data_IF_309951202892
#
_entry.id   IF_309951202892
#
_cell.length_a   1.000
_cell.length_b   1.000
_cell.length_c   1.000
_cell.angle_alpha   90.00
_cell.angle_beta   90.00
_cell.angle_gamma   90.00
#
_symmetry.space_group_name_H-M   'P 1'
#
loop_
_entity.id
_entity.type
_entity.pdbx_description
1 polymer ?
#
# COMPACT_ATOMS: atom_id res chain seq x y z
N UNK A 1 -10.93 8.16 7.83
CA UNK A 1 -12.63 7.42 7.30
C UNK A 1 -12.45 8.43 6.33
N UNK A 2 -11.87 7.57 5.16
CA UNK A 2 -12.29 7.83 3.51
C UNK A 2 -13.80 7.63 3.53
N UNK A 3 -14.29 9.15 2.75
CA UNK A 3 -15.91 9.13 2.45
C UNK A 3 -16.19 8.02 1.40
N UNK A 4 -17.94 7.13 1.55
CA UNK A 4 -18.10 6.20 0.96
C UNK A 4 -18.21 6.13 -0.85
N UNK A 5 -17.63 8.25 -0.91
CA UNK A 5 -17.82 8.32 -2.24
C UNK A 5 -16.11 8.48 -3.41
N UNK A 6 -15.28 7.58 -2.43
CA UNK A 6 -14.05 7.62 -2.74
C UNK A 6 -14.22 6.16 -3.78
N UNK A 7 -13.35 6.21 -5.05
CA UNK A 7 -13.51 4.76 -5.60
C UNK A 7 -12.26 4.11 -4.81
N UNK A 8 -12.34 2.55 -4.93
CA UNK A 8 -10.95 1.42 -4.39
C UNK A 8 -9.97 2.00 -5.28
N UNK A 9 -9.51 2.98 -6.08
CA UNK A 9 -8.32 3.37 -7.11
C UNK A 9 -7.75 4.35 -6.39
N UNK A 10 -9.17 5.56 -6.35
CA UNK A 10 -8.14 6.65 -5.41
C UNK A 10 -7.84 6.37 -4.18
N UNK A 11 -8.58 5.64 -3.56
CA UNK A 11 -8.23 5.21 -1.83
C UNK A 11 -6.66 4.58 -1.38
N UNK A 12 -6.61 3.65 -2.66
CA UNK A 12 -5.09 3.09 -3.34
C UNK A 12 -4.38 4.08 -3.43
N UNK A 13 -4.51 5.16 -4.34
CA UNK A 13 -3.48 6.21 -4.56
C UNK A 13 -2.98 7.12 -2.87
N UNK A 14 -4.31 7.43 -2.47
CA UNK A 14 -4.08 8.09 -1.24
C UNK A 14 -3.35 7.14 0.12
N UNK A 15 -3.74 6.43 0.28
CA UNK A 15 -3.04 5.33 1.08
C UNK A 15 -1.79 5.06 0.97
N UNK A 16 -1.39 4.93 -0.45
CA UNK A 16 0.02 5.09 -1.02
C UNK A 16 1.07 6.32 -0.73
N UNK A 17 0.34 7.00 -1.05
CA UNK A 17 1.24 8.78 -0.96
C UNK A 17 1.28 9.07 0.85
N UNK A 18 0.40 8.58 1.45
CA UNK A 18 0.42 8.96 2.90
C UNK A 18 1.49 7.68 3.24
N UNK A 19 1.61 6.56 2.91
CA UNK A 19 2.80 5.63 3.71
C UNK A 19 3.79 6.13 3.16
N UNK A 20 4.26 6.46 2.25
CA UNK A 20 5.46 7.07 1.54
C UNK A 20 5.68 8.39 1.78
N UNK A 21 5.15 8.82 2.12
CA UNK A 21 5.37 10.24 3.03
C UNK A 21 5.97 10.16 4.33
N UNK A 22 4.71 9.62 4.99
CA UNK A 22 5.24 9.25 6.55
C UNK A 22 6.52 8.50 6.76
N UNK A 23 7.16 7.96 5.78
CA UNK A 23 8.46 7.17 5.40
C UNK A 23 9.56 8.29 5.64
N UNK A 24 9.51 8.85 4.04
CA UNK A 24 10.06 10.22 3.74
C UNK A 24 10.60 11.17 4.60
N UNK A 25 9.10 11.72 5.31
CA UNK A 25 9.48 12.95 6.91
C UNK A 25 10.03 12.14 8.03
N UNK A 26 9.97 10.97 8.14
CA UNK A 26 10.95 10.12 9.58
C UNK A 26 11.95 9.13 8.59
N UNK A 27 12.61 9.65 7.63
CA UNK A 27 13.38 8.41 7.43
C UNK A 27 14.21 7.94 7.93
N UNK A 28 15.46 8.74 9.20
CA UNK A 28 15.92 8.23 10.04
C UNK A 28 15.32 6.73 11.28
N UNK A 29 14.09 7.12 11.73
CA UNK A 29 13.45 7.06 12.87
C UNK A 29 12.69 5.57 11.98
N UNK A 30 12.67 5.67 10.97
CA UNK A 30 12.08 4.34 9.59
C UNK A 30 12.95 3.39 9.84
N UNK A 31 14.11 3.89 9.58
CA UNK A 31 15.40 3.08 9.42
C UNK A 31 15.76 2.07 10.79
N UNK A 32 15.69 2.99 11.60
CA UNK A 32 16.14 2.18 13.08
C UNK A 32 14.78 1.37 13.44
N UNK A 33 13.56 2.19 12.99
CA UNK A 33 12.45 0.78 13.20
C UNK A 33 12.96 -0.26 12.96
N UNK A 34 12.83 -0.24 11.45
CA UNK A 34 12.87 -1.49 10.56
C UNK A 34 13.97 -2.49 11.25
N UNK A 35 15.57 -1.93 11.51
CA UNK A 35 16.39 -3.00 11.71
C UNK A 35 16.06 -3.35 13.15
N UNK A 36 15.42 -2.54 14.44
CA UNK A 36 15.83 -2.56 16.06
C UNK A 36 14.07 -3.23 16.14
N UNK A 37 12.94 -3.10 15.86
CA UNK A 37 11.42 -3.70 16.36
C UNK A 37 12.11 -5.24 17.00
N UNK A 38 12.41 -5.91 16.39
CA UNK A 38 12.52 -7.60 16.70
C UNK A 38 13.07 -7.09 18.18
N UNK A 39 14.03 -6.34 18.53
CA UNK A 39 14.81 -6.15 19.75
C UNK A 39 13.62 -5.66 20.77
N UNK A 40 12.86 -4.94 20.28
CA UNK A 40 11.39 -4.70 21.65
C UNK A 40 11.20 -5.56 22.26
N UNK A 41 10.51 -5.03 23.55
CA UNK A 41 10.39 -5.96 24.86
C UNK A 41 8.86 -6.40 24.25
N UNK A 42 8.01 -7.63 25.12
CA UNK A 42 7.10 -8.71 24.51
C UNK A 42 5.95 -7.35 24.54
N UNK A 43 5.62 -6.43 25.12
CA UNK A 43 4.60 -5.45 24.69
C UNK A 43 4.54 -4.57 23.71
N UNK A 44 6.07 -4.22 23.71
CA UNK A 44 5.97 -3.31 22.73
C UNK A 44 5.71 -3.64 21.21
N UNK A 45 6.49 -5.09 21.13
CA UNK A 45 6.24 -5.91 19.48
C UNK A 45 4.83 -6.00 19.90
N UNK A 46 3.73 -6.52 20.76
CA UNK A 46 2.36 -6.83 20.28
C UNK A 46 1.94 -5.34 20.10
N UNK A 47 1.97 -4.07 20.64
CA UNK A 47 1.65 -3.20 20.22
C UNK A 47 1.84 -2.61 18.80
N UNK A 48 2.89 -3.08 17.73
CA UNK A 48 3.50 -3.17 16.42
C UNK A 48 3.12 -4.23 16.16
N UNK A 49 2.37 -5.16 16.07
CA UNK A 49 1.80 -6.38 15.42
C UNK A 49 0.00 -5.90 15.00
N UNK A 50 -0.56 -5.14 16.34
CA UNK A 50 -1.38 -4.67 16.16
C UNK A 50 -2.03 -3.63 15.16
N UNK A 51 -1.36 -2.64 15.26
CA UNK A 51 -0.43 -1.57 14.20
C UNK A 51 -0.60 -1.92 12.88
N UNK A 52 0.27 -3.11 12.54
CA UNK A 52 0.27 -4.14 11.92
C UNK A 52 -0.57 -4.91 11.10
N UNK A 53 -1.43 -5.58 11.68
CA UNK A 53 -2.69 -6.01 11.47
C UNK A 53 -3.73 -4.88 11.10
N UNK A 54 -3.65 -4.05 11.61
CA UNK A 54 -4.51 -2.89 11.27
C UNK A 54 -4.86 -2.18 9.81
N UNK A 55 -3.17 -1.99 9.76
CA UNK A 55 -2.75 -1.29 8.39
C UNK A 55 -3.05 -2.80 7.17
N UNK A 56 -2.40 -3.73 7.44
CA UNK A 56 -3.02 -4.99 6.87
C UNK A 56 -4.23 -4.90 6.16
N UNK A 57 -4.92 -4.81 7.08
CA UNK A 57 -6.86 -4.81 7.02
C UNK A 57 -7.11 -3.89 5.87
N UNK A 58 -6.71 -2.77 6.34
CA UNK A 58 -6.86 -1.69 5.67
C UNK A 58 -6.62 -1.57 3.81
N UNK A 59 -5.52 -2.16 3.44
CA UNK A 59 -5.51 -2.64 2.34
C UNK A 59 -6.61 -3.91 2.05
N UNK A 60 -6.69 -4.54 2.51
CA UNK A 60 -7.69 -5.38 1.89
C UNK A 60 -8.63 -5.36 1.85
N UNK A 61 -9.48 -4.63 2.65
CA UNK A 61 -10.99 -3.32 2.37
C UNK A 61 -10.64 -2.68 1.09
N UNK A 62 -9.53 -2.15 0.67
CA UNK A 62 -9.18 -1.07 -0.27
C UNK A 62 -9.61 -2.10 -1.42
N UNK A 63 -9.35 -3.23 -1.72
CA UNK A 63 -8.76 -4.45 -2.55
C UNK A 63 -10.18 -5.12 -2.82
N UNK A 64 -10.69 -5.40 -1.63
CA UNK A 64 -12.01 -5.74 -1.78
C UNK A 64 -13.31 -4.77 -2.41
N UNK A 65 -13.17 -4.05 -1.59
CA UNK A 65 -14.02 -3.00 -2.36
C UNK A 65 -13.91 -2.57 -4.18
N UNK A 66 -12.53 -2.31 -4.34
CA UNK A 66 -12.32 -2.27 -5.83
C UNK A 66 -12.71 -3.78 -6.52
N UNK A 67 -12.69 -4.68 -6.06
CA UNK A 67 -12.96 -5.89 -6.71
C UNK A 67 -14.84 -5.99 -6.72
N UNK A 68 -15.10 -5.58 -5.53
CA UNK A 68 -16.33 -5.42 -5.77
C UNK A 68 -17.52 -4.57 -6.19
N UNK A 69 -16.76 -4.03 -6.95
CA UNK A 69 -17.23 -2.62 -7.57
C UNK A 69 -16.67 -2.83 -9.33
N UNK A 70 -16.35 -3.71 -9.45
CA UNK A 70 -15.50 -4.02 -10.57
C UNK A 70 -14.68 -3.33 -11.23
N UNK A 71 -14.07 -2.36 -10.24
CA UNK A 71 -12.64 -1.86 -10.70
C UNK A 71 -11.03 -2.80 -11.06
N UNK A 72 -11.18 -4.04 -9.94
CA UNK A 72 -10.16 -4.32 -9.75
C UNK A 72 -10.27 -6.20 -10.95
N UNK A 73 -9.73 -6.55 -11.15
CA UNK A 73 -9.30 -8.43 -11.06
C UNK A 73 -8.86 -9.18 -9.80
N UNK A 74 -9.69 -10.23 -9.31
CA UNK A 74 -9.51 -10.28 -8.01
C UNK A 74 -8.03 -11.39 -8.13
N UNK A 75 -7.72 -11.82 -9.38
CA UNK A 75 -6.34 -12.40 -9.25
C UNK A 75 -5.32 -10.86 -9.48
N UNK A 76 -5.38 -10.05 -9.95
CA UNK A 76 -4.55 -8.44 -9.72
C UNK A 76 -4.49 -8.22 -8.49
N UNK A 77 -5.88 -8.09 -7.84
CA UNK A 77 -5.94 -7.55 -6.05
C UNK A 77 -4.45 -8.26 -5.40
N UNK A 78 -4.90 -9.74 -5.55
CA UNK A 78 -3.92 -10.42 -4.26
C UNK A 78 -2.62 -10.12 -4.60
N UNK A 79 -2.13 -10.00 -5.97
CA UNK A 79 -0.37 -9.05 -6.21
C UNK A 79 -0.34 -7.73 -5.97
N UNK A 80 -1.26 -6.99 -5.88
CA UNK A 80 -1.24 -5.87 -5.64
C UNK A 80 -1.05 -5.32 -3.99
N UNK A 81 -1.50 -6.31 -3.51
CA UNK A 81 -1.20 -6.58 -1.88
C UNK A 81 0.12 -6.83 -1.61
N UNK A 82 0.38 -7.57 -1.95
CA UNK A 82 2.20 -7.89 -2.04
C UNK A 82 3.38 -6.98 -2.48
N UNK A 83 2.78 -6.05 -4.20
CA UNK A 83 3.42 -5.31 -3.72
C UNK A 83 3.76 -4.04 -2.99
N UNK A 84 2.26 -3.68 -2.95
CA UNK A 84 2.09 -2.44 -1.96
C UNK A 84 2.78 -2.89 -0.49
N UNK A 85 2.46 -3.78 0.06
CA UNK A 85 3.34 -4.16 1.29
C UNK A 85 5.07 -4.19 1.17
N UNK A 86 5.46 -4.19 -0.21
CA UNK A 86 6.67 -4.54 -0.25
C UNK A 86 7.64 -3.49 -0.66
N UNK A 87 6.98 -2.33 -1.48
CA UNK A 87 6.96 -0.95 -1.90
C UNK A 87 6.83 -0.24 -0.18
N UNK A 88 5.91 -0.50 0.46
CA UNK A 88 5.78 0.06 2.04
C UNK A 88 7.09 -0.43 3.28
N UNK A 89 7.69 -1.78 3.05
CA UNK A 89 8.49 -2.40 3.75
C UNK A 89 10.10 -1.88 3.36
N UNK A 90 9.97 -1.40 1.85
CA UNK A 90 11.23 -1.34 1.53
C UNK A 90 11.90 0.19 1.02
N UNK A 91 10.87 1.47 1.36
CA UNK A 91 10.71 2.79 0.46
C UNK A 91 11.88 3.04 1.43
N UNK A 92 12.23 3.14 2.89
CA UNK A 92 13.42 3.88 3.53
C UNK A 92 15.10 3.15 3.25
N UNK A 93 15.14 2.19 2.50
CA UNK A 93 15.89 1.70 2.11
C UNK A 93 16.98 2.42 0.90
N UNK A 94 15.93 2.74 -0.07
CA UNK A 94 16.14 3.49 -1.48
C UNK A 94 15.99 4.83 -1.54
N UNK A 95 14.85 5.41 -0.79
CA UNK A 95 14.45 7.16 -1.14
C UNK A 95 15.67 7.36 -0.36
N UNK A 96 15.72 8.90 -1.06
CA UNK A 96 16.77 9.89 -1.10
C UNK A 96 16.12 11.18 -0.90
N UNK A 97 15.86 11.91 0.05
CA UNK A 97 15.36 13.23 0.27
C UNK A 97 16.35 14.38 -1.03
N UNK A 98 17.51 14.06 -1.65
CA UNK A 98 18.30 14.73 -2.29
C UNK A 98 18.27 14.00 -3.61
N UNK A 99 17.18 12.86 -3.97
CA UNK A 99 17.19 11.90 -5.21
C UNK A 99 16.46 12.82 -6.09
N UNK A 100 16.15 12.23 -7.50
CA UNK A 100 15.49 13.03 -8.21
C UNK A 100 13.95 13.32 -8.66
N UNK A 101 13.36 12.60 -6.99
CA UNK A 101 11.70 12.10 -7.43
C UNK A 101 11.36 12.50 -5.63
N UNK A 102 10.43 13.51 -5.66
CA UNK A 102 9.50 13.26 -4.65
C UNK A 102 8.79 12.31 -4.06
N UNK A 103 8.06 11.92 -2.85
CA UNK A 103 7.61 10.93 -1.90
C UNK A 103 6.65 11.11 -2.97
N UNK A 104 5.83 12.02 -3.30
CA UNK A 104 4.25 12.23 -4.08
C UNK A 104 4.60 11.92 -5.35
N UNK A 105 5.34 11.69 -6.22
CA UNK A 105 5.81 11.41 -7.60
C UNK A 105 5.80 10.15 -7.73
N UNK A 106 6.93 9.70 -6.42
CA UNK A 106 6.90 7.95 -6.34
C UNK A 106 5.93 7.20 -5.95
N UNK A 107 4.94 7.65 -5.34
CA UNK A 107 3.68 7.15 -5.05
C UNK A 107 2.93 7.21 -5.99
N UNK A 108 2.65 8.21 -7.04
CA UNK A 108 1.80 8.29 -7.97
C UNK A 108 2.34 7.22 -9.14
N UNK A 109 3.65 7.34 -9.12
CA UNK A 109 4.55 6.10 -10.30
C UNK A 109 3.78 5.24 -10.36
N UNK A 110 4.18 4.42 -8.76
CA UNK A 110 4.07 3.27 -8.25
C UNK A 110 2.27 2.87 -8.24
N UNK A 111 1.37 3.78 -7.77
CA UNK A 111 -0.08 3.39 -7.38
C UNK A 111 -0.57 3.31 -9.03
N UNK A 112 -0.02 3.88 -10.10
CA UNK A 112 -0.26 4.25 -11.58
C UNK A 112 0.10 2.70 -12.22
N UNK A 113 1.28 2.22 -11.76
CA UNK A 113 1.86 0.46 -12.18
C UNK A 113 0.59 -0.18 -11.33
N UNK A 114 0.91 0.07 -9.98
CA UNK A 114 -0.10 -1.05 -9.56
C UNK A 114 -1.66 -1.42 -10.21
N UNK A 115 -2.43 -0.06 -10.46
CA UNK A 115 -3.57 -0.01 -10.86
C UNK A 115 -3.70 -0.24 -12.48
N UNK A 116 -3.05 -0.07 -12.94
CA UNK A 116 -2.69 -0.72 -14.47
C UNK A 116 -2.64 -2.20 -14.44
N UNK A 117 -2.06 -2.65 -13.36
CA UNK A 117 -1.86 -3.98 -13.76
C UNK A 117 -2.81 -4.61 -13.03
N UNK A 118 -3.67 -3.93 -12.35
CA UNK A 118 -4.93 -4.84 -11.57
C UNK A 118 -5.72 -4.48 -11.72
N UNK A 119 -6.41 -3.35 -13.11
CA UNK A 119 -7.58 -3.47 -13.99
C UNK A 119 -8.44 -4.30 -14.41
N UNK A 120 -10.14 -4.36 -14.19
CA UNK A 120 -10.50 -5.23 -14.16
C UNK A 120 -10.53 -5.33 -16.14
N UNK A 121 -10.05 -6.62 -16.60
CA UNK A 121 -10.41 -6.96 -18.10
C UNK A 121 -11.82 -6.94 -18.03
N UNK A 122 -12.17 -6.41 -19.33
CA UNK A 122 -13.70 -6.70 -19.62
C UNK A 122 -14.09 -8.25 -20.14
N UNK A 123 -12.92 -8.69 -20.41
CA UNK A 123 -13.20 -10.53 -21.07
C UNK A 123 -13.16 -11.20 -19.60
N UNK A 124 -12.87 -11.37 -18.46
CA UNK A 124 -13.62 -11.73 -17.50
C UNK A 124 -14.60 -12.35 -17.05
N UNK A 125 -15.45 -10.96 -18.16
CA UNK A 125 -17.17 -11.39 -17.74
C UNK A 125 -17.87 -11.86 -18.85
N UNK A 126 -16.77 -12.32 -19.49
CA UNK A 126 -17.45 -13.50 -20.56
C UNK A 126 -17.48 -14.87 -20.38
N UNK A 127 -16.28 -15.12 -20.01
CA UNK A 127 -15.93 -16.50 -20.03
C UNK A 127 -16.48 -17.50 -18.64
N UNK A 128 -17.17 -17.02 -18.31
CA UNK A 128 -18.11 -18.43 -17.27
C UNK A 128 -19.25 -18.49 -18.35
N UNK A 129 -19.60 -19.08 -19.14
CA UNK A 129 -20.62 -20.44 -19.25
C UNK A 129 -19.38 -21.95 -19.47
#
# INVERSE_FOLDING_TARGET
MLEKDVSAAEKLRLGLAAHIGVIAHRLEAARVFFHEWHALGKERRQEILEKRLSYEAMWDEILQQGISQGEFSADGARFARLLILSVANWVYQWYSPNGSHSPEQIAHQFSALILHGIAANHEDKLGRR
#
